data_IF_701889270053
#
_entry.id   IF_701889270053
#
_cell.length_a   1.000
_cell.length_b   1.000
_cell.length_c   1.000
_cell.angle_alpha   90.00
_cell.angle_beta   90.00
_cell.angle_gamma   90.00
#
_symmetry.space_group_name_H-M   'P 1'
#
loop_
_entity.id
_entity.type
_entity.pdbx_description
1 polymer ?
#
# COMPACT_ATOMS: atom_id res chain seq x y z
N UNK A 1 3.97 -3.19 6.65
CA UNK A 1 4.05 -2.72 5.75
C UNK A 1 3.67 -3.84 4.73
N UNK A 2 3.12 -3.77 3.50
CA UNK A 2 2.60 -4.48 2.80
C UNK A 2 2.67 -3.47 1.33
N UNK A 3 3.83 -4.39 0.19
CA UNK A 3 4.19 -3.60 -0.81
C UNK A 3 4.46 -4.44 -1.74
N UNK A 4 4.24 -4.02 -3.24
CA UNK A 4 5.05 -5.20 -4.26
C UNK A 4 5.93 -4.37 -5.00
N UNK A 5 6.36 -3.24 -4.43
CA UNK A 5 7.49 -2.76 -4.88
C UNK A 5 8.83 -2.51 -4.38
N UNK A 6 9.45 -3.39 -4.80
CA UNK A 6 10.94 -3.60 -4.02
C UNK A 6 12.23 -3.29 -3.81
N UNK A 7 11.57 -1.60 -4.37
CA UNK A 7 12.65 -0.14 -3.91
C UNK A 7 11.95 0.03 -2.56
N UNK A 8 10.70 -0.09 -2.33
CA UNK A 8 10.24 0.61 -1.13
C UNK A 8 11.26 -1.27 0.62
N UNK A 9 10.90 -2.11 0.20
CA UNK A 9 11.95 -2.97 0.76
C UNK A 9 13.14 -2.71 1.07
N UNK A 10 13.75 -2.15 -0.41
CA UNK A 10 15.54 -1.88 -0.25
C UNK A 10 15.78 -0.61 0.34
N UNK A 11 15.05 0.15 0.61
CA UNK A 11 15.10 1.52 1.35
C UNK A 11 14.47 1.27 2.91
N UNK A 12 13.19 0.94 3.39
CA UNK A 12 13.07 1.15 4.25
C UNK A 12 12.95 0.04 5.37
N UNK A 13 13.17 -1.51 4.86
CA UNK A 13 13.19 -2.43 6.01
C UNK A 13 14.05 -1.82 6.94
N UNK A 14 15.34 -0.99 7.23
CA UNK A 14 16.19 -0.70 8.19
C UNK A 14 15.05 -0.03 9.31
N UNK A 15 13.88 0.73 8.79
CA UNK A 15 13.22 1.48 9.55
C UNK A 15 11.87 1.01 10.31
N UNK A 16 11.29 -0.05 9.27
CA UNK A 16 10.13 -0.69 9.66
C UNK A 16 9.84 -1.87 8.70
N UNK A 17 9.40 -2.62 9.34
CA UNK A 17 8.90 -3.94 8.82
C UNK A 17 8.37 -3.55 7.88
N UNK A 18 8.47 -4.75 6.41
CA UNK A 18 7.97 -4.42 5.29
C UNK A 18 7.28 -6.25 4.24
N UNK A 19 6.73 -6.48 4.27
CA UNK A 19 6.47 -7.57 3.58
C UNK A 19 6.27 -7.69 1.99
N UNK A 20 7.81 -7.99 1.11
CA UNK A 20 7.03 -7.63 0.44
C UNK A 20 6.48 -8.96 -1.07
N UNK A 21 5.63 -8.57 -1.58
CA UNK A 21 5.07 -9.62 -2.59
C UNK A 21 5.22 -9.19 -3.79
N UNK A 22 6.76 -9.32 -4.70
CA UNK A 22 6.93 -8.40 -5.71
C UNK A 22 6.05 -9.32 -7.28
N UNK A 23 5.70 -10.38 -7.05
CA UNK A 23 4.68 -11.10 -8.25
C UNK A 23 3.47 -10.45 -7.92
N UNK A 24 3.32 -9.61 -6.60
CA UNK A 24 1.49 -9.33 -6.61
C UNK A 24 1.26 -8.36 -7.39
N UNK A 25 0.22 -8.17 -8.60
CA UNK A 25 -0.15 -6.81 -9.01
C UNK A 25 -0.85 -5.64 -7.72
N UNK A 26 -0.96 -4.70 -8.25
CA UNK A 26 -2.13 -3.71 -7.06
C UNK A 26 -2.91 -3.69 -6.41
N UNK A 27 -3.71 -4.51 -7.64
CA UNK A 27 -4.64 -5.36 -6.64
C UNK A 27 -4.69 -6.49 -5.59
N UNK A 28 -3.90 -7.35 -5.89
CA UNK A 28 -3.72 -8.23 -4.87
C UNK A 28 -3.03 -7.26 -3.66
N UNK A 29 -2.20 -7.12 -4.12
CA UNK A 29 -1.56 -5.67 -2.42
C UNK A 29 -2.81 -5.31 -1.56
N UNK A 30 -3.87 -4.62 -2.47
CA UNK A 30 -5.22 -4.17 -1.85
C UNK A 30 -5.57 -5.55 -0.93
N UNK A 31 -6.02 -6.35 -1.89
CA UNK A 31 -6.59 -7.46 -1.21
C UNK A 31 -5.58 -7.78 0.23
N UNK A 32 -4.91 -8.17 -0.15
CA UNK A 32 -3.61 -8.91 1.17
C UNK A 32 -3.86 -8.05 2.73
N UNK A 33 -3.94 -6.41 2.00
CA UNK A 33 -3.98 -5.20 3.38
C UNK A 33 -5.38 -5.30 3.79
N UNK A 34 -6.36 -5.56 3.13
CA UNK A 34 -8.06 -6.24 3.70
C UNK A 34 -8.03 -7.77 4.71
N UNK A 35 -7.13 -8.66 4.00
CA UNK A 35 -6.90 -9.63 4.87
C UNK A 35 -6.11 -9.62 6.47
N UNK A 36 -5.49 -8.97 6.36
CA UNK A 36 -5.17 -7.75 7.57
C UNK A 36 -6.04 -7.26 8.12
N UNK A 37 -6.34 -6.53 7.37
CA UNK A 37 -7.44 -5.81 8.49
C UNK A 37 -8.26 -6.52 9.02
N UNK A 38 -9.05 -7.35 8.30
CA UNK A 38 -10.07 -8.55 8.97
C UNK A 38 -9.42 -9.53 10.10
N UNK A 39 -8.12 -9.63 10.18
CA UNK A 39 -7.38 -10.45 11.34
C UNK A 39 -7.28 -9.10 12.41
N UNK A 40 -7.04 -7.76 12.54
CA UNK A 40 -6.86 -6.96 13.25
C UNK A 40 -6.42 -5.89 13.37
N UNK A 41 -5.24 -5.96 11.70
CA UNK A 41 -4.66 -4.89 11.73
C UNK A 41 -5.09 -3.56 11.41
N UNK A 42 -4.81 -2.54 11.91
CA UNK A 42 -5.55 -1.04 11.25
C UNK A 42 -4.57 -0.24 10.25
N UNK A 43 -5.28 0.31 9.68
CA UNK A 43 -4.04 1.12 8.04
C UNK A 43 -4.10 2.58 8.18
N UNK A 44 -2.86 2.59 8.18
CA UNK A 44 -1.97 4.14 8.77
C UNK A 44 -1.64 4.81 7.40
N UNK A 45 -1.67 4.94 6.25
CA UNK A 45 -1.50 5.27 5.16
C UNK A 45 -2.69 5.14 4.19
N UNK A 46 -3.47 6.05 3.39
CA UNK A 46 -4.90 5.65 2.92
C UNK A 46 -4.38 4.52 1.79
N UNK A 47 -5.20 3.78 1.07
CA UNK A 47 -4.69 2.98 -0.04
C UNK A 47 -4.44 3.31 -1.40
N UNK A 48 -5.01 3.91 -1.63
CA UNK A 48 -4.88 5.26 -2.54
C UNK A 48 -4.24 6.39 -2.64
N UNK A 49 -2.89 6.22 -2.09
CA UNK A 49 -2.52 7.47 -1.73
C UNK A 49 -1.72 7.67 -3.32
N UNK A 50 -1.51 9.17 -3.09
CA UNK A 50 -0.95 10.32 -4.68
C UNK A 50 -2.49 10.63 -5.20
N UNK A 51 -1.50 11.22 -6.10
CA UNK A 51 -2.39 11.70 -7.39
C UNK A 51 -2.19 11.20 -8.50
N UNK A 52 -1.31 9.95 -8.30
CA UNK A 52 -1.54 8.62 -9.37
C UNK A 52 -2.77 8.11 -9.50
N UNK A 53 -3.33 7.74 -10.73
CA UNK A 53 -4.36 7.22 -10.41
C UNK A 53 -4.21 5.68 -10.14
N UNK A 54 -5.29 5.13 -9.69
CA UNK A 54 -5.01 3.88 -9.01
C UNK A 54 -4.07 2.89 -10.17
N UNK A 55 -4.92 2.87 -11.64
CA UNK A 55 -4.80 2.36 -12.67
C UNK A 55 -3.56 2.23 -13.48
N UNK A 56 -3.02 3.95 -13.07
CA UNK A 56 -1.70 4.28 -13.72
C UNK A 56 -0.65 4.00 -13.36
N UNK A 57 -0.31 3.01 -11.98
CA UNK A 57 1.03 2.35 -11.45
C UNK A 57 0.75 0.98 -11.37
N UNK A 58 1.44 -0.02 -11.32
CA UNK A 58 1.58 -1.22 -11.53
C UNK A 58 2.52 -1.65 -9.95
N UNK A 59 2.84 -0.40 -9.11
CA UNK A 59 3.23 -0.49 -7.66
C UNK A 59 2.17 0.35 -6.59
N UNK A 60 2.11 -0.35 -5.23
CA UNK A 60 1.52 -0.15 -4.44
C UNK A 60 2.03 -0.47 -2.71
N UNK A 61 2.02 0.49 -2.10
CA UNK A 61 2.32 0.09 -1.05
C UNK A 61 1.40 0.80 0.38
N UNK A 62 1.19 -0.19 1.19
CA UNK A 62 0.17 0.69 2.47
C UNK A 62 0.81 0.56 3.56
N UNK A 63 0.88 1.64 4.83
CA UNK A 63 1.31 1.08 5.57
C UNK A 63 0.00 0.70 6.60
N UNK A 64 0.17 -0.58 7.92
CA UNK A 64 -0.50 -1.21 8.61
C UNK A 64 0.37 -0.77 9.88
N UNK A 65 -0.36 -1.13 11.06
CA UNK A 65 0.12 -1.20 12.37
C UNK A 65 0.86 -2.58 12.60
N UNK A 66 1.63 -2.77 13.32
CA UNK A 66 2.60 -3.42 13.65
C UNK A 66 2.29 -5.37 14.23
N UNK A 67 1.20 -4.31 15.17
CA UNK A 67 0.44 -5.37 15.93
C UNK A 67 -0.99 -4.97 15.99
N UNK A 68 -2.03 -6.40 16.04
CA UNK A 68 -3.34 -6.77 15.74
C UNK A 68 -3.68 -6.08 16.76
N UNK A 69 -5.17 -5.15 16.86
CA UNK A 69 -6.22 -4.91 17.81
C UNK A 69 -7.38 -6.27 18.14
N UNK A 70 -7.57 -5.89 19.18
CA UNK A 70 -8.95 -7.09 19.37
C UNK A 70 -10.18 -7.34 18.04
N UNK A 71 -10.60 -5.98 18.21
CA UNK A 71 -11.40 -5.57 16.93
C UNK A 71 -10.95 -5.56 16.00
N UNK A 72 -11.92 -5.87 14.36
CA UNK A 72 -11.44 -4.63 13.25
C UNK A 72 -11.83 -3.73 13.39
N UNK A 73 -10.62 -2.79 13.06
CA UNK A 73 -10.93 -1.34 12.91
C UNK A 73 -12.28 -1.03 11.90
N UNK A 74 -12.70 -0.51 11.92
CA UNK A 74 -14.08 -0.30 10.73
C UNK A 74 -13.86 0.77 9.84
N UNK A 75 -13.02 1.80 10.04
CA UNK A 75 -12.44 2.75 9.27
C UNK A 75 -11.37 2.25 8.01
N UNK A 76 -10.84 0.82 8.52
CA UNK A 76 -9.76 1.26 7.58
C UNK A 76 -10.20 -0.41 6.95
N UNK A 77 -11.10 -0.96 7.47
CA UNK A 77 -12.59 -1.98 6.23
C UNK A 77 -12.96 -1.00 5.38
N UNK A 78 -13.50 -0.12 6.08
CA UNK A 78 -14.47 1.06 4.66
C UNK A 78 -13.62 1.08 3.66
N UNK A 79 -12.28 1.77 4.12
CA UNK A 79 -11.41 2.53 2.93
C UNK A 79 -10.30 1.55 2.21
N UNK A 80 -10.45 0.47 2.75
CA UNK A 80 -10.10 -0.44 1.80
C UNK A 80 -11.03 -1.51 0.75
N UNK A 81 -11.65 -1.34 1.16
CA UNK A 81 -13.14 -1.77 0.24
C UNK A 81 -13.39 -0.96 -0.68
N UNK A 82 -13.31 -0.04 -0.49
CA UNK A 82 -13.71 1.14 -1.08
C UNK A 82 -12.45 1.67 -2.06
N UNK A 83 -11.63 1.47 -1.79
CA UNK A 83 -10.00 1.24 -2.91
C UNK A 83 -10.15 0.48 -3.74
N UNK A 84 -10.72 -1.24 -3.38
CA UNK A 84 -10.75 -2.31 -3.88
C UNK A 84 -12.06 -2.03 -5.03
N UNK A 85 -12.95 -1.77 -4.61
CA UNK A 85 -14.16 -1.74 -5.50
C UNK A 85 -13.68 -0.21 -6.68
N UNK A 86 -12.87 0.62 -6.22
CA UNK A 86 -12.72 2.26 -7.22
C UNK A 86 -11.59 1.20 -8.27
N UNK A 87 -10.58 0.60 -7.95
CA UNK A 87 -9.57 -0.37 -8.93
C UNK A 87 -10.45 -1.19 -9.50
N UNK A 88 -11.09 -2.03 -9.16
CA UNK A 88 -12.25 -2.70 -10.07
C UNK A 88 -13.30 -2.26 -11.01
N UNK A 89 -13.63 -0.72 -10.66
CA UNK A 89 -14.37 -0.36 -11.76
C UNK A 89 -13.66 0.68 -12.97
N UNK A 90 -11.61 0.37 -12.74
CA UNK A 90 -11.47 0.77 -13.55
C UNK A 90 -11.63 0.05 -14.64
N UNK A 91 -11.82 0.55 -15.97
CA UNK A 91 -11.18 -0.13 -17.11
C UNK A 91 -10.39 -0.17 -17.61
N UNK A 92 -9.36 0.52 -17.49
CA UNK A 92 -7.77 0.47 -17.20
C UNK A 92 -7.10 -0.15 -16.80
N UNK A 93 -6.22 -0.79 -17.24
CA UNK A 93 -4.58 -1.25 -16.63
C UNK A 93 -3.84 -0.51 -16.96
N UNK A 94 -2.53 -0.01 -16.27
CA UNK A 94 -1.28 0.33 -16.57
C UNK A 94 -0.53 -0.88 -17.76
N UNK A 95 -0.77 -0.60 -18.75
CA UNK A 95 0.25 -1.30 -19.56
C UNK A 95 1.69 -0.65 -19.34
N UNK A 96 2.87 -1.20 -18.56
CA UNK A 96 3.84 -0.35 -18.58
C UNK A 96 4.95 -1.04 -18.85
N UNK A 97 5.26 -1.30 -20.35
CA UNK A 97 6.41 -2.54 -20.37
C UNK A 97 7.79 -2.10 -20.60
N UNK A 98 8.05 -0.83 -20.12
CA UNK A 98 9.42 -0.24 -20.00
C UNK A 98 9.95 0.12 -18.72
N UNK A 99 11.03 -0.89 -18.60
CA UNK A 99 11.57 -0.89 -17.23
C UNK A 99 11.97 0.34 -17.04
N UNK A 100 12.49 1.54 -17.58
CA UNK A 100 12.46 3.01 -16.86
C UNK A 100 11.08 3.13 -16.13
N UNK A 101 10.40 3.39 -16.82
CA UNK A 101 9.39 3.67 -16.71
C UNK A 101 8.94 2.78 -15.48
N UNK A 102 8.58 2.02 -14.99
CA UNK A 102 8.57 1.44 -13.55
C UNK A 102 9.21 1.36 -12.55
N UNK A 103 10.70 1.86 -13.06
CA UNK A 103 11.53 2.37 -11.84
C UNK A 103 11.11 4.06 -11.66
N UNK A 104 11.05 4.72 -12.13
CA UNK A 104 10.32 6.08 -11.76
C UNK A 104 8.36 5.54 -11.08
N UNK A 105 7.87 4.83 -11.75
CA UNK A 105 6.98 4.01 -10.58
C UNK A 105 6.58 3.73 -8.96
N UNK A 106 7.98 3.31 -9.27
CA UNK A 106 8.80 2.68 -7.48
C UNK A 106 9.36 4.11 -6.32
N UNK A 107 9.61 4.81 -7.51
CA UNK A 107 10.28 5.64 -6.66
C UNK A 107 8.87 7.06 -6.02
N UNK A 108 8.20 7.16 -7.24
CA UNK A 108 7.02 7.84 -6.90
C UNK A 108 6.01 7.55 -5.25
N UNK A 109 6.12 5.96 -5.84
CA UNK A 109 5.54 4.99 -4.39
C UNK A 109 6.18 4.90 -3.41
N UNK A 110 7.90 5.51 -3.17
CA UNK A 110 8.80 5.27 -2.19
C UNK A 110 8.75 6.48 -1.74
N UNK A 111 8.93 8.12 -2.74
CA UNK A 111 8.57 9.09 -2.34
C UNK A 111 7.11 9.66 -1.53
N UNK A 112 6.29 8.51 -1.92
CA UNK A 112 4.95 9.00 -0.92
C UNK A 112 4.63 8.20 0.67
N UNK A 113 5.51 7.11 0.57
CA UNK A 113 5.60 6.39 1.95
C UNK A 113 6.52 7.18 2.90
N UNK A 114 7.59 8.01 2.37
CA UNK A 114 8.82 8.40 2.92
C UNK A 114 8.00 9.90 3.49
N UNK A 115 7.64 10.68 2.70
CA UNK A 115 6.71 11.65 3.15
C UNK A 115 5.85 11.50 4.18
N UNK A 116 4.71 9.88 4.12
CA UNK A 116 3.83 9.78 5.07
C UNK A 116 4.42 9.31 6.58
N UNK A 117 5.64 9.02 6.51
CA UNK A 117 6.31 7.83 7.79
C UNK A 117 6.44 8.15 8.86
N UNK A 118 6.70 9.90 9.20
CA UNK A 118 6.55 10.68 10.14
C UNK A 118 5.11 10.62 11.00
N UNK A 119 4.06 10.78 10.04
CA UNK A 119 2.66 10.80 10.43
C UNK A 119 2.47 9.55 10.86
N UNK A 120 2.53 8.52 10.04
CA UNK A 120 2.33 6.99 10.14
C UNK A 120 2.94 6.35 11.49
N UNK A 121 3.88 6.72 12.05
CA UNK A 121 5.14 6.52 13.35
C UNK A 121 4.09 7.04 14.55
N UNK A 122 3.33 8.37 14.56
CA UNK A 122 2.85 8.89 15.52
C UNK A 122 1.60 8.68 15.65
N UNK A 123 0.96 7.55 14.24
CA UNK A 123 -0.41 7.12 14.99
C UNK A 123 -0.10 5.44 14.85
N UNK A 124 1.01 5.11 14.75
CA UNK A 124 1.07 3.21 15.20
C UNK A 124 1.63 3.38 16.81
N UNK A 125 1.92 4.54 17.73
CA UNK A 125 2.59 4.11 19.06
C UNK A 125 1.38 4.31 19.83
N UNK A 126 -0.18 3.83 19.17
CA UNK A 126 -0.98 3.98 19.72
C UNK A 126 -2.04 2.45 19.57
#
# INVERSE_FOLDING_TARGET
MITNNPLVKENLNALVEVDLFADDSHHDVLKRVRDFVHSGYRILTHPLAGSVKPWETPYRSVMITTEREEKTDMFSLEIIEQAIFTLEKSQTRPVVNDGKVLTDFQLVDLSLLQSALPSAEAQGQH
#
